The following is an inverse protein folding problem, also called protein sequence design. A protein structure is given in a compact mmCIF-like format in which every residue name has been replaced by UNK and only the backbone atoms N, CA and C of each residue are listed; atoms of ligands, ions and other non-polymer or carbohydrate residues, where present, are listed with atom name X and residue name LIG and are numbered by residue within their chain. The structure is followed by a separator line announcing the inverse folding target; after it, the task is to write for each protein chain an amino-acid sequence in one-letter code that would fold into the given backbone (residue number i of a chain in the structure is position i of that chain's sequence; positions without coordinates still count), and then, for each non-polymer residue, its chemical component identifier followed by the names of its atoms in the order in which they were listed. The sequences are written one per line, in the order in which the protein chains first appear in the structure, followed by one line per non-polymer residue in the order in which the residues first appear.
data_IF_756496635835
#
_entry.id   IF_756496635835
#
_cell.length_a   1.000
_cell.length_b   1.000
_cell.length_c   1.000
_cell.angle_alpha   90.00
_cell.angle_beta   90.00
_cell.angle_gamma   90.00
#
_symmetry.space_group_name_H-M   'P 1'
#
loop_
_entity.id
_entity.type
_entity.pdbx_description
1 polymer ?
#
# COMPACT_ATOMS: atom_id res chain seq x y z
N UNK A 1 -19.40 -17.15 -23.55
CA UNK A 1 -18.54 -17.04 -22.71
C UNK A 1 -17.98 -15.57 -22.20
N UNK A 2 -18.79 -15.04 -21.93
CA UNK A 2 -19.02 -13.52 -21.59
C UNK A 2 -17.37 -13.08 -20.34
N UNK A 3 -16.45 -12.77 -21.17
CA UNK A 3 -15.67 -12.14 -20.75
C UNK A 3 -15.67 -10.79 -19.84
N UNK A 4 -15.68 -11.17 -18.39
CA UNK A 4 -16.33 -10.41 -17.60
C UNK A 4 -15.08 -9.00 -17.74
N UNK A 5 -14.35 -8.12 -18.02
CA UNK A 5 -14.16 -7.09 -18.07
C UNK A 5 -14.06 -5.96 -17.34
N UNK A 6 -13.61 -6.66 -16.65
CA UNK A 6 -12.99 -6.12 -15.37
C UNK A 6 -11.87 -4.67 -15.22
N UNK A 7 -12.25 -3.43 -15.14
CA UNK A 7 -11.73 -2.57 -15.29
C UNK A 7 -9.80 -2.63 -14.78
N UNK A 8 -8.82 -2.35 -15.79
CA UNK A 8 -7.69 -2.52 -15.39
C UNK A 8 -7.10 -1.51 -14.52
N UNK A 9 -7.06 -1.56 -13.28
CA UNK A 9 -6.66 -0.09 -12.68
C UNK A 9 -4.96 -0.22 -12.54
N UNK A 10 -4.17 0.88 -13.63
CA UNK A 10 -2.85 0.95 -13.23
C UNK A 10 -2.57 2.11 -12.37
N UNK A 11 -1.34 1.75 -11.65
CA UNK A 11 -0.76 2.63 -10.54
C UNK A 11 0.07 3.34 -10.97
N UNK A 12 0.35 4.66 -11.09
CA UNK A 12 1.40 5.89 -11.84
C UNK A 12 2.02 6.49 -10.46
N UNK A 13 3.44 6.87 -10.62
CA UNK A 13 4.26 7.37 -9.51
C UNK A 13 3.87 8.88 -10.13
N UNK A 14 3.33 9.58 -8.87
CA UNK A 14 2.98 11.04 -9.21
C UNK A 14 3.34 12.07 -9.61
N UNK A 15 4.47 11.99 -9.40
CA UNK A 15 6.17 12.54 -10.10
C UNK A 15 5.85 12.49 -11.79
N UNK A 16 6.07 11.35 -11.84
CA UNK A 16 6.70 11.39 -13.58
C UNK A 16 5.78 10.51 -14.18
N UNK A 17 4.34 10.02 -13.86
CA UNK A 17 3.56 8.86 -14.09
C UNK A 17 4.03 7.79 -14.60
N UNK A 18 5.39 7.71 -14.23
CA UNK A 18 6.22 5.97 -14.98
C UNK A 18 4.66 5.39 -14.21
N UNK A 19 4.30 3.67 -14.81
CA UNK A 19 3.52 3.23 -14.23
C UNK A 19 4.60 2.45 -13.12
N UNK A 20 4.41 1.80 -11.83
CA UNK A 20 4.49 1.33 -10.68
C UNK A 20 4.29 -0.02 -9.87
N UNK A 21 2.55 -0.44 -10.25
CA UNK A 21 1.62 -1.56 -10.31
C UNK A 21 0.46 -1.52 -11.15
N UNK A 22 -0.31 -2.80 -11.31
CA UNK A 22 -0.96 -3.10 -12.22
C UNK A 22 -2.02 -3.92 -11.49
N UNK A 23 -3.25 -3.65 -11.08
CA UNK A 23 -4.55 -4.35 -10.18
C UNK A 23 -4.15 -5.89 -10.16
N UNK A 24 -3.34 -6.43 -10.76
CA UNK A 24 -3.17 -7.52 -10.67
C UNK A 24 -2.41 -8.40 -9.66
N UNK A 25 -1.38 -7.44 -9.43
CA UNK A 25 -0.60 -6.94 -8.54
C UNK A 25 -0.81 -6.73 -7.08
N UNK A 26 -1.83 -6.19 -7.07
CA UNK A 26 -2.66 -5.61 -5.31
C UNK A 26 -3.04 -6.89 -4.99
N UNK A 27 -2.32 -6.92 -3.41
CA UNK A 27 -2.33 -8.03 -2.50
C UNK A 27 -3.89 -7.86 -1.92
N UNK A 28 -4.94 -8.01 -1.88
CA UNK A 28 -5.97 -7.94 -1.35
C UNK A 28 -5.94 -8.17 0.66
N UNK A 29 -6.04 -7.55 1.54
CA UNK A 29 -5.99 -7.70 3.00
C UNK A 29 -7.37 -7.26 3.63
N UNK A 30 -7.20 -8.16 4.84
CA UNK A 30 -8.14 -7.16 5.72
C UNK A 30 -7.92 -6.58 6.37
N UNK A 31 -9.05 -5.41 6.43
CA UNK A 31 -8.55 -4.38 7.20
C UNK A 31 -8.57 -4.56 8.40
N UNK A 32 -7.45 -3.90 9.37
CA UNK A 32 -7.39 -3.87 10.16
C UNK A 32 -8.04 -2.47 11.59
N UNK A 33 -7.90 -2.46 12.55
CA UNK A 33 -8.64 -1.73 13.06
C UNK A 33 -7.06 -0.41 13.04
N UNK A 34 -6.48 0.08 12.39
CA UNK A 34 -5.56 0.66 12.14
C UNK A 34 -4.79 1.44 12.88
N UNK A 35 -4.62 2.49 13.23
CA UNK A 35 -3.91 3.40 14.09
C UNK A 35 -4.78 3.36 15.46
N UNK A 36 -5.63 2.70 15.81
CA UNK A 36 -6.81 2.64 16.72
C UNK A 36 -6.08 1.34 17.69
N UNK A 37 -5.69 0.50 16.88
CA UNK A 37 -4.90 -0.52 17.44
C UNK A 37 -3.61 -0.20 17.94
N UNK A 38 -2.90 0.87 18.32
CA UNK A 38 -1.37 1.41 18.71
C UNK A 38 -1.92 2.58 19.75
N UNK A 39 -2.76 3.53 19.22
CA UNK A 39 -3.01 4.69 19.91
C UNK A 39 -3.42 3.81 21.55
N UNK A 40 -2.74 3.58 22.52
CA UNK A 40 -3.00 4.11 23.69
C UNK A 40 -3.93 5.32 23.84
N UNK A 41 -5.17 4.87 24.09
CA UNK A 41 -6.52 5.73 24.79
C UNK A 41 -5.85 7.13 24.63
N UNK A 42 -6.06 7.75 23.60
CA UNK A 42 -6.48 8.65 23.47
C UNK A 42 -7.85 9.25 23.14
N UNK A 43 -8.40 9.73 24.30
CA UNK A 43 -10.04 10.07 24.09
C UNK A 43 -10.35 10.66 22.54
N UNK A 44 -10.45 10.14 21.80
CA UNK A 44 -11.10 10.52 20.53
C UNK A 44 -12.37 11.20 20.14
N UNK A 45 -12.53 12.23 19.61
CA UNK A 45 -13.80 12.68 19.22
C UNK A 45 -15.08 11.76 19.27
N UNK A 46 -16.06 11.57 19.94
CA UNK A 46 -17.37 10.18 19.65
C UNK A 46 -17.98 10.51 18.17
N UNK A 47 -17.68 11.39 16.96
CA UNK A 47 -17.98 11.47 16.04
C UNK A 47 -17.23 10.45 14.97
N UNK A 48 -15.57 10.18 15.59
CA UNK A 48 -14.58 9.96 14.74
C UNK A 48 -14.82 8.13 14.91
N UNK A 49 -15.52 7.62 15.96
CA UNK A 49 -16.23 5.94 16.19
C UNK A 49 -16.85 5.70 14.99
N UNK A 50 -17.56 6.11 14.21
CA UNK A 50 -18.70 5.71 13.52
C UNK A 50 -17.88 5.74 11.99
N UNK A 51 -16.79 6.41 11.80
CA UNK A 51 -16.27 6.72 10.62
C UNK A 51 -15.77 4.78 10.21
N UNK A 52 -16.00 4.29 9.10
CA UNK A 52 -15.13 3.16 8.72
C UNK A 52 -13.57 3.28 8.13
N UNK A 53 -12.75 2.95 9.11
CA UNK A 53 -11.71 3.36 8.35
C UNK A 53 -11.50 3.21 7.10
N UNK A 54 -10.64 3.88 6.27
CA UNK A 54 -10.77 3.48 4.76
C UNK A 54 -8.69 3.22 4.53
N UNK A 55 -8.64 2.20 3.85
CA UNK A 55 -7.07 1.98 3.68
C UNK A 55 -6.61 2.51 2.74
N UNK A 56 -5.21 3.88 3.31
CA UNK A 56 -5.01 4.49 2.41
C UNK A 56 -3.56 4.18 1.97
N UNK A 57 -3.49 3.04 1.53
CA UNK A 57 -2.70 2.39 1.33
C UNK A 57 -2.91 1.12 0.30
N UNK A 58 -2.17 0.72 -0.65
CA UNK A 58 -2.04 -0.56 -1.32
C UNK A 58 -0.74 -1.41 -0.77
N UNK A 59 -1.58 -2.54 -0.94
CA UNK A 59 -0.34 -3.58 -1.11
C UNK A 59 0.03 -4.38 -2.09
N UNK A 60 1.13 -4.99 -2.63
CA UNK A 60 1.29 -5.37 -3.76
C UNK A 60 2.54 -6.34 -3.80
N UNK A 61 2.14 -7.61 -4.45
CA UNK A 61 3.51 -8.26 -4.92
C UNK A 61 4.93 -7.74 -4.76
N UNK A 62 5.93 -8.14 -4.71
CA UNK A 62 7.27 -8.02 -4.79
C UNK A 62 7.78 -8.46 -6.48
N UNK A 63 7.81 -6.36 -6.62
CA UNK A 63 8.18 -6.81 -8.25
C UNK A 63 9.74 -6.94 -8.37
N UNK A 64 9.98 -6.63 -9.65
CA UNK A 64 11.80 -7.16 -10.46
C UNK A 64 12.23 -5.54 -10.04
N UNK A 65 11.32 -4.52 -10.23
CA UNK A 65 11.92 -3.28 -10.11
C UNK A 65 12.17 -2.66 -8.33
N UNK A 66 11.30 -3.19 -7.28
CA UNK A 66 11.76 -3.17 -5.92
C UNK A 66 13.08 -3.86 -5.58
N UNK A 67 14.43 -2.82 -5.90
CA UNK A 67 15.82 -3.92 -5.90
C UNK A 67 15.92 -3.89 -4.14
N UNK A 68 15.58 -3.22 -3.47
CA UNK A 68 15.27 -3.33 -1.92
C UNK A 68 15.05 -4.56 -1.30
N UNK A 69 13.62 -5.21 -2.01
CA UNK A 69 13.22 -6.40 -1.90
C UNK A 69 13.81 -7.14 -2.16
N UNK A 70 14.30 -7.38 -3.40
CA UNK A 70 15.64 -8.86 -3.98
C UNK A 70 17.00 -8.65 -3.00
N UNK A 71 17.25 -7.98 -2.68
CA UNK A 71 18.56 -7.48 -1.98
C UNK A 71 18.47 -8.21 -0.78
N UNK A 72 17.33 -8.39 -0.19
CA UNK A 72 17.07 -9.28 1.30
C UNK A 72 17.10 -8.35 2.42
N UNK A 73 16.47 -7.07 2.20
CA UNK A 73 16.11 -6.03 3.39
C UNK A 73 15.05 -6.39 3.81
N UNK A 74 15.29 -6.46 5.20
CA UNK A 74 13.71 -6.58 6.16
C UNK A 74 13.10 -6.13 6.00
N UNK A 75 13.22 -4.12 6.36
CA UNK A 75 12.51 -3.01 6.06
C UNK A 75 13.01 -2.42 5.51
N UNK A 76 12.80 -1.56 4.31
CA UNK A 76 13.80 -0.42 3.55
C UNK A 76 12.14 0.33 2.89
N UNK A 77 12.54 1.92 2.18
CA UNK A 77 11.43 2.54 1.46
C UNK A 77 11.65 1.83 -0.29
N UNK A 78 10.60 2.37 -0.57
CA UNK A 78 10.17 2.23 -2.02
C UNK A 78 10.40 3.10 -3.29
N UNK A 79 11.14 3.29 -3.90
CA UNK A 79 11.72 4.79 -4.69
C UNK A 79 11.25 4.55 -6.35
N UNK A 80 11.20 5.56 -6.81
CA UNK A 80 10.32 5.38 -8.40
C UNK A 80 11.77 5.73 -9.04
N UNK A 81 12.10 4.31 -10.07
CA UNK A 81 12.82 4.29 -11.06
C UNK A 81 13.45 5.31 -11.99
N UNK A 82 12.06 6.25 -12.19
CA UNK A 82 12.06 7.29 -13.10
C UNK A 82 13.18 8.78 -12.81
N UNK A 83 12.40 9.07 -10.96
CA UNK A 83 12.05 10.23 -10.89
C UNK A 83 12.64 10.30 -9.20
N UNK A 84 12.84 8.96 -8.47
CA UNK A 84 13.61 8.65 -7.40
C UNK A 84 13.12 9.17 -6.29
N UNK A 85 10.96 9.64 -7.01
CA UNK A 85 10.45 10.11 -5.56
C UNK A 85 10.19 9.32 -4.67
N UNK A 86 10.11 9.13 -3.36
CA UNK A 86 9.17 8.16 -2.73
C UNK A 86 7.67 7.87 -2.84
N UNK A 87 8.02 5.98 -3.10
CA UNK A 87 6.16 5.57 -3.49
C UNK A 87 6.06 4.74 -2.39
N UNK A 88 6.37 3.96 -1.69
CA UNK A 88 5.71 3.66 -0.14
C UNK A 88 7.01 2.86 0.61
N UNK A 89 7.16 2.02 1.26
CA UNK A 89 7.78 1.18 2.02
C UNK A 89 7.37 -0.36 2.34
N UNK A 90 7.90 -1.15 3.10
CA UNK A 90 8.03 -2.42 2.75
C UNK A 90 8.79 -2.80 4.59
N UNK A 91 8.33 -3.60 4.95
CA UNK A 91 8.59 -4.13 6.63
C UNK A 91 8.08 -5.56 6.21
N UNK A 92 9.21 -6.66 6.46
CA UNK A 92 8.49 -8.44 6.58
C UNK A 92 8.53 -8.61 8.05
N UNK A 93 8.93 -8.05 9.11
CA UNK A 93 8.28 -7.87 10.16
C UNK A 93 6.93 -7.51 10.79
N UNK A 94 6.05 -7.26 9.64
CA UNK A 94 4.45 -7.18 9.30
C UNK A 94 4.64 -5.36 9.55
N UNK A 95 3.38 -4.31 8.63
CA UNK A 95 2.72 -3.57 8.65
C UNK A 95 1.21 -3.65 8.47
N UNK A 96 0.97 -2.30 9.66
CA UNK A 96 -0.75 -2.36 9.55
C UNK A 96 -1.26 -1.11 8.70
N UNK A 97 -2.02 -1.66 7.79
CA UNK A 97 -3.13 -0.54 6.74
C UNK A 97 -3.80 0.30 7.77
N UNK A 98 -3.99 1.51 7.71
CA UNK A 98 -4.21 2.70 8.57
C UNK A 98 -5.43 2.77 8.83
#
# INVERSE_FOLDING_TARGET
METDQKPQTIYRCKRCSRIVAIQEHVILHKQGAGERCFKWKKRGDPLDRDKKPECSSIFVEPMKWMQAVQEGHVEEKLWCLGCQARLGSFNWAGMQCG
#
